data_IF_154137527381
#
_entry.id   IF_154137527381
#
_cell.length_a   1.000
_cell.length_b   1.000
_cell.length_c   1.000
_cell.angle_alpha   90.00
_cell.angle_beta   90.00
_cell.angle_gamma   90.00
#
_symmetry.space_group_name_H-M   'P 1'
#
loop_
_entity.id
_entity.type
_entity.pdbx_description
1 polymer ?
#
# COMPACT_ATOMS: atom_id res chain seq x y z
N UNK A 1 -19.89 32.90 15.35
CA UNK A 1 -20.31 31.70 14.49
C UNK A 1 -19.17 31.55 13.98
N UNK A 2 -18.12 30.58 14.59
CA UNK A 2 -16.93 30.39 13.86
C UNK A 2 -17.18 28.95 13.16
N UNK A 3 -16.92 29.23 11.88
CA UNK A 3 -16.96 28.45 10.88
C UNK A 3 -15.60 27.45 11.32
N UNK A 4 -15.89 26.36 11.88
CA UNK A 4 -14.85 25.27 11.97
C UNK A 4 -14.57 24.45 10.88
N UNK A 5 -13.72 25.19 9.71
CA UNK A 5 -13.31 24.50 8.74
C UNK A 5 -12.70 23.20 9.25
N UNK A 6 -13.47 22.19 8.12
CA UNK A 6 -13.37 20.48 7.81
C UNK A 6 -11.66 20.55 8.13
N UNK A 7 -11.29 19.99 9.22
CA UNK A 7 -9.95 19.52 9.59
C UNK A 7 -9.40 18.40 8.51
N UNK A 8 -9.42 18.99 6.89
CA UNK A 8 -8.56 17.63 5.64
C UNK A 8 -7.78 16.71 6.74
N UNK A 9 -8.20 15.85 6.70
CA UNK A 9 -7.69 14.70 6.73
C UNK A 9 -6.76 14.68 5.57
N UNK A 10 -5.38 14.39 5.90
CA UNK A 10 -4.51 14.48 4.77
C UNK A 10 -3.61 13.30 5.10
N UNK A 11 -3.24 12.27 3.94
CA UNK A 11 -2.38 11.40 3.91
C UNK A 11 -1.26 11.72 2.90
N UNK A 12 -0.61 10.74 3.00
CA UNK A 12 0.96 11.03 1.77
C UNK A 12 0.30 10.88 0.28
N UNK A 13 0.70 11.11 -0.54
CA UNK A 13 0.52 10.88 -1.69
C UNK A 13 0.33 9.76 -2.25
N UNK A 14 -0.73 9.46 -3.48
CA UNK A 14 -0.34 8.00 -3.79
C UNK A 14 0.06 8.02 -5.12
N UNK A 15 0.89 7.19 -5.23
CA UNK A 15 1.72 7.74 -6.71
C UNK A 15 0.76 6.13 -7.80
N UNK A 16 0.32 6.43 -8.83
CA UNK A 16 -0.59 5.06 -9.50
C UNK A 16 0.49 4.42 -9.98
N UNK A 17 0.87 2.82 -10.03
CA UNK A 17 1.28 2.12 -10.83
C UNK A 17 0.75 0.65 -11.19
N UNK A 18 0.95 -0.20 -11.99
CA UNK A 18 0.02 -1.33 -11.99
C UNK A 18 1.63 -2.08 -12.09
N UNK A 19 1.46 -2.91 -11.15
CA UNK A 19 2.78 -3.90 -10.66
C UNK A 19 1.90 -5.17 -10.33
N UNK A 20 2.84 -6.50 -10.55
CA UNK A 20 2.67 -7.60 -9.63
C UNK A 20 2.66 -7.50 -8.51
N UNK A 21 1.68 -8.08 -7.46
CA UNK A 21 2.64 -8.53 -6.09
C UNK A 21 1.83 -9.66 -5.93
N UNK A 22 2.52 -10.12 -4.96
CA UNK A 22 2.09 -11.43 -4.12
C UNK A 22 1.59 -11.27 -2.49
N UNK A 23 0.60 -11.51 -2.18
CA UNK A 23 0.63 -11.38 -0.63
C UNK A 23 0.65 -12.96 -0.23
N UNK A 24 0.84 -13.00 1.17
CA UNK A 24 1.53 -14.37 1.83
C UNK A 24 1.20 -14.10 2.99
N UNK A 25 0.61 -15.19 3.65
CA UNK A 25 0.26 -14.90 5.06
C UNK A 25 0.35 -16.65 5.05
N UNK A 26 1.51 -17.22 6.07
CA UNK A 26 1.49 -18.15 6.77
C UNK A 26 1.51 -19.48 5.10
N UNK A 27 0.60 -20.55 5.17
CA UNK A 27 0.22 -21.08 4.14
C UNK A 27 -0.20 -20.77 2.65
N UNK A 28 -1.07 -19.60 2.78
CA UNK A 28 -2.14 -18.83 1.69
C UNK A 28 -0.98 -17.95 1.13
N UNK A 29 -1.21 -17.86 0.04
CA UNK A 29 -0.61 -16.98 -1.06
C UNK A 29 -1.40 -16.50 -2.25
N UNK A 30 -2.02 -15.32 -2.56
CA UNK A 30 -2.59 -14.86 -3.66
C UNK A 30 -1.93 -13.68 -4.21
N UNK A 31 -1.83 -13.89 -5.90
CA UNK A 31 -1.29 -13.03 -6.86
C UNK A 31 -2.01 -12.45 -7.20
N UNK A 32 -1.74 -10.58 -7.44
CA UNK A 32 -2.45 -9.95 -7.39
C UNK A 32 -1.85 -8.32 -8.29
N UNK A 33 -2.70 -7.07 -8.33
CA UNK A 33 -2.09 -6.07 -9.03
C UNK A 33 -1.85 -4.94 -8.07
N UNK A 34 -1.27 -4.17 -7.96
CA UNK A 34 -1.02 -3.23 -7.80
C UNK A 34 -1.92 -2.20 -8.01
N UNK A 35 -2.30 -1.42 -7.64
CA UNK A 35 -3.48 0.33 -8.21
C UNK A 35 -2.31 1.30 -8.10
N UNK A 36 -2.16 1.64 -6.62
CA UNK A 36 -0.78 2.90 -6.34
C UNK A 36 0.06 2.07 -5.05
N UNK A 37 0.69 3.15 -4.93
CA UNK A 37 1.62 2.95 -3.67
C UNK A 37 2.18 3.88 -3.05
N UNK A 38 2.73 4.59 -1.96
CA UNK A 38 2.92 5.21 -1.47
C UNK A 38 3.62 5.34 -0.06
N UNK A 39 4.41 6.50 0.30
CA UNK A 39 5.39 6.09 1.50
C UNK A 39 4.85 5.11 2.69
N UNK A 40 3.52 4.98 2.75
CA UNK A 40 3.21 4.39 3.56
C UNK A 40 2.40 3.22 3.80
N UNK A 41 2.02 3.16 2.74
CA UNK A 41 0.86 1.61 2.28
C UNK A 41 1.17 1.38 0.63
N UNK A 42 0.18 0.71 0.21
CA UNK A 42 -0.18 0.09 -1.35
C UNK A 42 -1.28 -0.34 -1.48
N UNK A 43 -2.24 0.24 -2.36
CA UNK A 43 -3.39 -0.20 -3.11
C UNK A 43 -3.10 -1.56 -3.53
N UNK A 44 -4.30 -2.14 -3.59
CA UNK A 44 -4.30 -3.79 -4.15
C UNK A 44 -5.24 -4.29 -4.41
N UNK A 45 -5.35 -4.81 -6.22
CA UNK A 45 -7.17 -5.40 -6.40
C UNK A 45 -6.95 -6.26 -5.29
N UNK A 46 -8.66 -6.82 -4.93
CA UNK A 46 -8.58 -7.73 -4.41
C UNK A 46 -8.67 -9.20 -5.02
N UNK A 47 -8.23 -10.35 -5.05
CA UNK A 47 -7.45 -11.04 -5.57
C UNK A 47 -8.51 -11.99 -5.25
N UNK A 48 -8.96 -13.28 -6.33
CA UNK A 48 -10.14 -13.75 -5.75
C UNK A 48 -9.72 -14.97 -4.68
N UNK A 49 -10.67 -15.16 -4.26
CA UNK A 49 -10.68 -16.38 -2.98
C UNK A 49 -10.05 -15.46 -1.73
N UNK A 50 -10.03 -13.86 -2.00
CA UNK A 50 -9.61 -14.06 -0.82
C UNK A 50 -9.95 -14.28 0.89
N UNK A 51 -9.41 -14.58 1.85
CA UNK A 51 -9.43 -14.73 3.17
C UNK A 51 -9.27 -13.79 4.23
N UNK A 52 -8.00 -12.64 3.97
CA UNK A 52 -7.18 -12.27 5.05
C UNK A 52 -8.74 -11.22 5.37
N UNK A 53 -8.02 -10.98 6.75
CA UNK A 53 -9.31 -9.78 7.27
C UNK A 53 -8.39 -8.52 8.22
N UNK A 54 -8.93 -7.59 8.53
CA UNK A 54 -8.50 -6.36 8.68
C UNK A 54 -7.98 -6.31 10.16
N UNK A 55 -6.70 -5.73 9.69
CA UNK A 55 -5.26 -6.01 11.30
C UNK A 55 -4.59 -7.09 10.78
N UNK A 56 -5.04 -8.25 10.03
CA UNK A 56 -4.04 -9.49 9.69
C UNK A 56 -2.60 -8.74 9.23
N UNK A 57 -1.85 -9.41 9.43
CA UNK A 57 -0.22 -8.79 8.81
C UNK A 57 -0.29 -9.94 7.78
N UNK A 58 0.35 -9.46 6.98
CA UNK A 58 0.83 -10.12 5.44
C UNK A 58 2.14 -9.49 5.12
N UNK A 59 3.23 -10.69 4.19
CA UNK A 59 4.14 -10.46 3.36
C UNK A 59 3.43 -10.10 2.39
N UNK A 60 4.43 -8.96 1.49
CA UNK A 60 4.06 -8.22 0.38
C UNK A 60 5.18 -8.01 -0.46
N UNK A 61 5.35 -9.55 -1.63
CA UNK A 61 6.25 -9.16 -2.40
C UNK A 61 5.91 -8.53 -3.77
N UNK A 62 6.38 -7.10 -3.86
CA UNK A 62 6.37 -5.88 -4.86
C UNK A 62 6.96 -6.08 -6.07
N UNK A 63 6.76 -6.92 -7.74
CA UNK A 63 7.68 -6.96 -8.51
C UNK A 63 7.02 -5.36 -9.23
N UNK A 64 8.37 -4.32 -9.33
CA UNK A 64 8.45 -2.65 -9.69
C UNK A 64 9.20 -2.65 -11.07
N UNK A 65 8.37 -2.64 -11.74
CA UNK A 65 9.58 -2.64 -13.60
C UNK A 65 10.02 -3.91 -13.82
N UNK A 66 11.83 -3.89 -14.00
CA UNK A 66 11.87 -5.05 -14.75
C UNK A 66 13.17 -5.65 -13.49
N UNK A 67 13.11 -4.63 -12.21
CA UNK A 67 14.38 -4.61 -11.70
C UNK A 67 13.99 -4.48 -9.67
N UNK A 68 13.38 -3.46 -9.47
CA UNK A 68 12.89 -3.37 -8.13
C UNK A 68 11.92 -4.43 -7.53
N UNK A 69 12.24 -5.30 -7.17
CA UNK A 69 12.01 -6.10 -5.51
C UNK A 69 11.73 -5.49 -4.34
N UNK A 70 10.36 -5.23 -4.00
CA UNK A 70 10.21 -4.65 -2.65
C UNK A 70 9.26 -6.24 -1.64
N UNK A 71 9.95 -6.36 -0.77
CA UNK A 71 9.43 -7.26 0.16
C UNK A 71 8.87 -6.23 1.50
N UNK A 72 7.90 -6.71 2.02
CA UNK A 72 7.47 -5.88 3.57
C UNK A 72 6.49 -6.74 4.15
N UNK A 73 6.21 -6.28 5.51
CA UNK A 73 5.23 -6.91 6.07
C UNK A 73 4.20 -5.39 5.88
N UNK A 74 3.24 -5.84 6.27
CA UNK A 74 2.19 -4.81 5.80
C UNK A 74 0.74 -5.77 6.53
N UNK A 75 0.01 -4.54 7.58
CA UNK A 75 -1.05 -4.80 8.12
C UNK A 75 -1.78 -4.44 7.08
N UNK A 76 -3.04 -5.15 7.04
CA UNK A 76 -4.82 -5.12 6.11
C UNK A 76 -5.40 -3.57 6.72
N UNK A 77 -5.35 -2.63 6.17
CA UNK A 77 -5.85 -1.57 7.05
C UNK A 77 -7.50 -1.33 6.37
N UNK A 78 -8.24 -1.37 5.43
CA UNK A 78 -9.23 -1.99 4.60
C UNK A 78 -9.50 -3.08 3.46
N UNK A 79 -11.02 -3.99 3.57
CA UNK A 79 -11.35 -4.35 2.53
C UNK A 79 -12.48 -3.76 1.67
N UNK A 80 -12.45 -3.66 0.18
CA UNK A 80 -13.48 -3.13 -0.48
C UNK A 80 -14.23 -4.16 -1.23
N UNK A 81 -14.97 -4.19 -2.15
CA UNK A 81 -15.42 -5.14 -2.98
C UNK A 81 -14.41 -5.80 -3.71
N UNK A 82 -13.77 -4.64 -4.31
CA UNK A 82 -12.58 -4.44 -5.40
C UNK A 82 -11.44 -4.61 -5.12
N UNK A 83 -10.60 -3.94 -3.69
CA UNK A 83 -9.48 -3.56 -3.45
C UNK A 83 -9.23 -3.90 -1.89
N UNK A 84 -7.61 -4.17 -1.51
CA UNK A 84 -7.64 -4.45 -0.54
C UNK A 84 -6.80 -3.08 -0.04
N UNK A 85 -6.79 -2.71 0.79
CA UNK A 85 -5.52 -1.21 1.31
C UNK A 85 -4.94 -2.07 2.83
N UNK A 86 -3.46 -1.57 2.13
CA UNK A 86 -2.54 -2.04 3.02
C UNK A 86 -1.87 -0.81 3.67
N UNK A 87 -1.42 -1.08 5.11
CA UNK A 87 -0.39 -0.18 6.13
C UNK A 87 0.52 -0.49 5.97
N UNK A 88 2.17 -0.38 5.73
CA UNK A 88 3.42 -1.04 5.53
C UNK A 88 3.63 -0.72 7.42
N UNK A 89 3.63 -2.29 8.34
CA UNK A 89 4.44 -2.13 9.18
C UNK A 89 5.77 -2.09 9.58
N UNK A 90 6.76 -2.66 8.19
CA UNK A 90 8.22 -2.90 8.44
C UNK A 90 8.68 -3.10 6.77
N UNK A 91 9.25 -1.97 6.74
CA UNK A 91 9.98 -2.25 5.20
C UNK A 91 11.44 -2.47 5.83
N UNK A 92 12.17 -3.42 5.37
CA UNK A 92 13.39 -2.94 5.61
C UNK A 92 14.24 -1.97 4.81
N UNK A 93 15.16 -1.95 5.99
CA UNK A 93 16.52 -0.91 5.52
C UNK A 93 16.73 -0.38 4.51
N UNK A 94 17.31 -1.44 3.97
CA UNK A 94 17.53 -1.76 2.68
C UNK A 94 17.05 -0.93 1.49
N UNK A 95 15.63 -1.39 1.70
CA UNK A 95 14.67 -1.02 0.74
C UNK A 95 13.77 0.31 0.99
N UNK A 96 14.60 1.03 2.24
CA UNK A 96 13.33 2.39 1.87
C UNK A 96 13.89 3.38 1.35
N UNK A 97 15.65 3.32 0.77
CA UNK A 97 15.76 4.19 -0.11
C UNK A 97 14.98 4.04 -1.53
N UNK A 98 15.33 2.45 -1.84
CA UNK A 98 14.15 2.51 -3.40
C UNK A 98 12.96 2.87 -3.38
N UNK A 99 12.57 2.30 -2.45
CA UNK A 99 10.99 2.74 -2.17
C UNK A 99 10.98 4.29 -2.31
N UNK A 100 11.71 5.15 -1.59
CA UNK A 100 12.10 6.96 -1.92
C UNK A 100 11.98 7.18 -3.24
N UNK A 101 12.76 6.49 -3.70
CA UNK A 101 13.50 7.02 -5.42
C UNK A 101 12.50 6.06 -6.33
N UNK A 102 11.20 5.43 -6.24
CA UNK A 102 10.70 5.20 -6.31
C UNK A 102 9.30 6.42 -6.63
N UNK A 103 9.06 6.38 -5.77
CA UNK A 103 8.30 7.49 -5.28
C UNK A 103 8.81 8.79 -5.99
N UNK A 104 9.71 9.21 -5.46
CA UNK A 104 10.46 10.66 -5.91
C UNK A 104 9.54 11.82 -5.51
N UNK A 105 8.71 12.79 -6.36
CA UNK A 105 8.52 13.73 -5.50
C UNK A 105 6.71 13.35 -5.34
N UNK A 106 6.29 12.00 -4.89
CA UNK A 106 5.33 11.86 -3.89
C UNK A 106 5.46 11.72 -3.35
N UNK A 107 7.12 11.07 -2.21
CA UNK A 107 7.18 11.00 -0.88
C UNK A 107 7.18 11.92 0.06
N UNK A 108 7.55 13.27 -0.47
CA UNK A 108 7.27 14.23 1.06
C UNK A 108 5.92 15.27 0.60
N UNK A 109 4.75 14.43 -0.38
CA UNK A 109 3.51 15.11 -0.82
C UNK A 109 2.01 14.60 0.45
N UNK A 110 1.53 15.29 0.67
CA UNK A 110 0.71 15.04 1.18
C UNK A 110 -0.71 16.02 0.39
N UNK A 111 -1.79 14.30 0.37
CA UNK A 111 -3.03 14.68 -0.43
C UNK A 111 -4.01 14.91 0.58
N UNK A 112 -5.51 15.56 -0.14
CA UNK A 112 -6.66 15.14 0.94
C UNK A 112 -6.87 13.68 0.95
N UNK A 113 -7.72 12.84 1.98
CA UNK A 113 -8.19 11.95 2.04
C UNK A 113 -9.81 12.48 3.02
N UNK A 114 -10.95 11.47 2.19
CA UNK A 114 -12.01 11.10 3.15
C UNK A 114 -12.05 9.90 3.04
N UNK A 115 -12.27 9.26 4.13
CA UNK A 115 -11.83 7.32 4.71
C UNK A 115 -13.58 7.29 4.64
#
# INVERSE_FOLDING_TARGET
MTNEGEKKNLRPARMSIRSAVLISSGLNAWSSEIEDISATGVLVAKPDNWRGKVDDVFVLDMLIGEALDIHVDARLARVTETQLGFAYERIPENKEAPLWNLLGGYADRLEPYSA
#
